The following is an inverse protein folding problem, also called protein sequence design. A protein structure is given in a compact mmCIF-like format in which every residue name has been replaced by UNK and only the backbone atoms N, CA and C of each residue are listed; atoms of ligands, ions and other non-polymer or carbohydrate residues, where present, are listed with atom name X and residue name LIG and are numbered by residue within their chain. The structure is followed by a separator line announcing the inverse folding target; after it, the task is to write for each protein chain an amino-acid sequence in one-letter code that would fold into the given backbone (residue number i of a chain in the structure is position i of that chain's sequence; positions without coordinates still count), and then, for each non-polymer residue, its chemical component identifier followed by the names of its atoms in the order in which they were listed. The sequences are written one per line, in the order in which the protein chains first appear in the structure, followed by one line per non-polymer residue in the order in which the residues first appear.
data_IF_723686297036
#
_entry.id   IF_723686297036
#
_cell.length_a   1.000
_cell.length_b   1.000
_cell.length_c   1.000
_cell.angle_alpha   90.00
_cell.angle_beta   90.00
_cell.angle_gamma   90.00
#
_symmetry.space_group_name_H-M   'P 1'
#
loop_
_entity.id
_entity.type
_entity.pdbx_description
1 polymer ?
#
# COMPACT_ATOMS: atom_id res chain seq x y z
N UNK A 1 6.10 4.24 -16.23
CA UNK A 1 6.06 3.61 -17.85
C UNK A 1 7.77 3.65 -18.09
N UNK A 2 7.57 3.01 -19.51
CA UNK A 2 9.13 2.59 -19.65
C UNK A 2 9.67 3.48 -19.94
N UNK A 3 11.27 3.50 -20.08
CA UNK A 3 11.63 4.81 -20.60
C UNK A 3 11.49 4.94 -22.06
N UNK A 4 11.08 4.48 -22.87
CA UNK A 4 10.91 5.21 -24.21
C UNK A 4 9.61 5.48 -24.10
N UNK A 5 8.73 5.73 -23.89
CA UNK A 5 7.66 6.50 -23.79
C UNK A 5 7.69 7.83 -22.75
N UNK A 6 8.64 8.14 -21.58
CA UNK A 6 9.27 8.86 -21.50
C UNK A 6 10.17 9.73 -22.40
N UNK A 7 10.64 9.47 -22.52
CA UNK A 7 11.77 10.20 -23.90
C UNK A 7 10.96 10.33 -24.76
N UNK A 8 9.83 9.62 -25.74
CA UNK A 8 8.70 9.83 -26.30
C UNK A 8 7.75 11.14 -26.19
N UNK A 9 7.33 11.75 -24.99
CA UNK A 9 6.80 12.30 -24.20
C UNK A 9 7.44 13.70 -24.02
N UNK A 10 9.25 13.66 -23.76
CA UNK A 10 10.09 14.96 -23.42
C UNK A 10 10.49 14.89 -24.60
N UNK A 11 10.09 14.53 -25.42
CA UNK A 11 10.34 15.17 -27.35
C UNK A 11 9.07 15.90 -27.99
N UNK A 12 8.25 15.62 -26.97
CA UNK A 12 6.72 15.82 -27.69
C UNK A 12 6.35 17.29 -27.02
N UNK A 13 6.00 17.07 -25.25
CA UNK A 13 5.24 17.95 -24.72
C UNK A 13 6.41 19.24 -24.00
N UNK A 14 5.59 20.43 -24.29
CA UNK A 14 5.55 21.08 -23.78
C UNK A 14 6.94 21.00 -22.12
N UNK A 15 5.72 20.01 -21.42
CA UNK A 15 6.16 19.81 -20.04
C UNK A 15 5.76 18.32 -19.84
N UNK A 16 6.38 17.40 -19.18
CA UNK A 16 5.94 16.15 -18.86
C UNK A 16 6.56 16.17 -16.90
N UNK A 17 5.51 15.75 -16.55
CA UNK A 17 5.58 15.24 -15.16
C UNK A 17 5.50 14.24 -14.81
N UNK A 18 6.64 13.88 -14.10
CA UNK A 18 6.76 12.66 -13.57
C UNK A 18 5.95 12.21 -12.26
N UNK A 19 4.59 11.31 -12.11
CA UNK A 19 4.42 10.97 -10.99
C UNK A 19 4.32 9.50 -10.44
N UNK A 20 5.36 8.92 -11.54
CA UNK A 20 5.84 7.46 -11.07
C UNK A 20 5.89 7.58 -9.23
N UNK A 21 5.03 6.20 -8.55
CA UNK A 21 5.39 6.60 -7.24
C UNK A 21 6.98 5.84 -6.87
N UNK A 22 7.62 6.63 -5.77
CA UNK A 22 8.86 6.37 -5.61
C UNK A 22 9.45 5.09 -5.43
N UNK A 23 8.06 4.22 -4.71
CA UNK A 23 8.73 2.77 -4.63
C UNK A 23 9.00 2.14 -5.70
N UNK A 24 7.95 2.38 -6.86
CA UNK A 24 8.31 1.95 -8.42
C UNK A 24 9.41 2.39 -8.59
N UNK A 25 9.46 3.69 -9.05
CA UNK A 25 10.89 4.20 -9.46
C UNK A 25 12.24 3.41 -8.72
N UNK A 26 12.23 2.84 -7.61
CA UNK A 26 13.32 2.30 -6.90
C UNK A 26 13.23 0.55 -7.65
N UNK A 27 12.28 0.30 -8.13
CA UNK A 27 12.43 -1.03 -8.66
C UNK A 27 13.14 -1.26 -9.86
N UNK A 28 12.25 -0.07 -10.46
CA UNK A 28 13.51 0.22 -12.10
C UNK A 28 15.02 0.33 -11.90
N UNK A 29 15.19 1.53 -10.89
CA UNK A 29 16.75 1.81 -11.00
C UNK A 29 17.43 0.67 -10.50
N UNK A 30 16.76 -0.50 -9.66
CA UNK A 30 17.33 -1.75 -9.37
C UNK A 30 17.80 -2.77 -10.19
N UNK A 31 16.98 -2.47 -11.16
CA UNK A 31 16.79 -3.69 -12.62
C UNK A 31 17.90 -2.90 -13.31
N UNK A 32 17.85 -1.63 -13.72
CA UNK A 32 18.84 -0.87 -14.60
C UNK A 32 19.82 -0.92 -14.04
N UNK A 33 20.23 -0.95 -13.12
CA UNK A 33 21.64 -1.08 -12.18
C UNK A 33 22.25 -2.37 -12.64
N UNK A 34 21.55 -3.48 -11.93
CA UNK A 34 21.72 -4.61 -11.98
C UNK A 34 22.45 -4.96 -13.50
N UNK A 35 21.64 -4.90 -14.56
CA UNK A 35 21.46 -5.04 -16.04
C UNK A 35 22.69 -4.39 -16.16
N UNK A 36 23.06 -3.10 -16.01
CA UNK A 36 24.30 -2.19 -16.43
C UNK A 36 25.60 -3.11 -16.08
N UNK A 37 25.63 -3.99 -15.13
CA UNK A 37 26.33 -4.63 -14.64
C UNK A 37 26.45 -6.00 -15.15
N UNK A 38 25.74 -6.58 -15.97
CA UNK A 38 25.03 -7.85 -16.77
C UNK A 38 24.74 -9.02 -16.06
N UNK A 39 24.11 -8.30 -15.17
CA UNK A 39 23.32 -9.47 -14.56
C UNK A 39 21.91 -9.47 -14.58
N UNK A 40 21.70 -10.52 -14.83
CA UNK A 40 20.07 -11.17 -14.89
C UNK A 40 19.49 -10.85 -13.74
N UNK A 41 18.15 -10.13 -13.82
CA UNK A 41 16.90 -9.83 -12.63
C UNK A 41 15.70 -10.10 -12.65
N UNK A 42 15.08 -11.02 -11.78
CA UNK A 42 13.96 -12.13 -11.62
C UNK A 42 12.72 -10.98 -10.99
N UNK A 43 11.95 -10.54 -11.63
CA UNK A 43 11.26 -9.67 -11.20
C UNK A 43 9.90 -10.35 -10.83
N UNK A 44 9.22 -10.76 -9.62
CA UNK A 44 8.40 -11.46 -9.38
C UNK A 44 6.87 -10.54 -8.91
N UNK A 45 6.00 -10.77 -9.66
CA UNK A 45 4.84 -10.33 -9.74
C UNK A 45 4.12 -10.43 -11.35
N UNK A 46 2.77 -10.04 -11.73
CA UNK A 46 2.29 -9.97 -13.18
C UNK A 46 2.52 -9.45 -14.08
N UNK A 47 3.47 -10.34 -14.98
CA UNK A 47 3.91 -9.93 -16.50
C UNK A 47 2.70 -8.73 -17.16
N UNK A 48 1.83 -8.72 -17.19
CA UNK A 48 0.69 -7.74 -17.88
C UNK A 48 0.33 -6.32 -17.02
N UNK A 49 1.06 -6.55 -15.34
CA UNK A 49 0.93 -5.56 -14.82
C UNK A 49 1.28 -4.30 -15.46
N UNK A 50 0.80 -3.03 -15.55
CA UNK A 50 1.73 -2.11 -15.94
C UNK A 50 3.40 -1.31 -15.23
N UNK A 51 3.01 -1.67 -14.12
CA UNK A 51 4.56 -1.83 -13.04
C UNK A 51 5.73 -2.41 -13.63
N UNK A 52 5.03 -4.03 -13.88
CA UNK A 52 6.13 -4.88 -14.77
C UNK A 52 6.31 -4.51 -15.69
N UNK A 53 5.96 -4.09 -16.77
CA UNK A 53 6.05 -3.58 -18.31
C UNK A 53 7.20 -2.25 -18.14
N UNK A 54 6.53 -1.64 -17.11
CA UNK A 54 7.61 -0.55 -16.70
C UNK A 54 9.31 -1.34 -16.48
N UNK A 55 9.10 -1.69 -15.37
CA UNK A 55 10.34 -2.34 -14.70
C UNK A 55 11.28 -3.58 -16.24
N UNK A 56 10.54 -3.95 -16.92
CA UNK A 56 11.45 -4.96 -18.04
C UNK A 56 11.67 -3.71 -19.07
N UNK A 57 11.22 -2.59 -19.62
CA UNK A 57 11.44 -1.58 -20.12
C UNK A 57 13.22 -1.00 -19.62
N UNK A 58 13.36 -0.55 -18.51
CA UNK A 58 14.54 -0.80 -17.83
C UNK A 58 15.89 -1.86 -17.87
N UNK A 59 15.33 -2.70 -18.38
CA UNK A 59 16.34 -3.71 -18.39
C UNK A 59 15.98 -5.15 -19.20
N UNK A 60 15.67 -4.60 -20.50
CA UNK A 60 14.88 -5.40 -21.35
C UNK A 60 15.45 -6.67 -21.85
N UNK A 61 17.08 -6.67 -21.46
CA UNK A 61 16.99 -8.05 -22.07
C UNK A 61 17.57 -8.45 -20.82
N UNK A 62 17.87 -8.36 -19.55
CA UNK A 62 17.86 -9.17 -18.80
C UNK A 62 16.77 -9.07 -17.03
N UNK A 63 16.08 -9.04 -17.34
CA UNK A 63 14.95 -8.78 -17.17
C UNK A 63 14.16 -9.95 -16.96
N UNK A 64 13.53 -10.77 -16.19
CA UNK A 64 12.24 -11.82 -16.45
C UNK A 64 11.39 -11.72 -15.40
N UNK A 65 10.23 -11.92 -15.81
CA UNK A 65 8.87 -12.06 -14.88
C UNK A 65 8.26 -12.81 -14.76
N UNK A 66 8.48 -13.76 -13.43
CA UNK A 66 7.65 -14.24 -13.01
C UNK A 66 6.67 -14.42 -12.17
N UNK A 67 5.68 -15.01 -12.11
CA UNK A 67 4.48 -15.05 -11.02
C UNK A 67 4.39 -15.68 -9.26
N UNK A 68 5.04 -17.06 -9.40
CA UNK A 68 5.26 -17.68 -8.42
C UNK A 68 6.77 -18.63 -8.61
N UNK A 69 7.08 -19.34 -7.88
CA UNK A 69 8.01 -20.09 -7.74
C UNK A 69 8.03 -21.36 -8.70
N UNK A 70 7.10 -21.65 -9.48
CA UNK A 70 6.47 -22.56 -10.13
C UNK A 70 6.99 -22.37 -11.67
N UNK A 71 7.09 -21.32 -12.00
CA UNK A 71 7.40 -20.62 -13.48
C UNK A 71 9.49 -20.08 -13.33
N UNK A 72 9.49 -20.38 -11.95
CA UNK A 72 11.10 -20.23 -12.03
C UNK A 72 11.71 -21.48 -12.74
N UNK A 73 11.45 -22.44 -12.61
CA UNK A 73 11.62 -23.41 -13.41
C UNK A 73 12.01 -23.65 -14.80
N UNK A 74 11.46 -22.28 -15.53
CA UNK A 74 11.53 -22.61 -16.93
C UNK A 74 12.44 -21.50 -17.45
N UNK A 75 12.69 -20.52 -16.42
CA UNK A 75 13.94 -19.64 -16.64
C UNK A 75 15.05 -20.27 -17.29
N UNK A 76 16.02 -19.24 -18.35
CA UNK A 76 17.10 -19.45 -18.25
C UNK A 76 18.36 -19.81 -17.06
N UNK A 77 19.69 -20.33 -17.25
CA UNK A 77 20.80 -19.89 -16.18
C UNK A 77 20.73 -18.83 -16.16
N UNK A 78 20.47 -18.13 -14.65
CA UNK A 78 21.03 -16.58 -14.73
C UNK A 78 21.88 -16.38 -13.52
N UNK A 79 22.69 -15.49 -14.23
CA UNK A 79 23.72 -14.68 -13.77
C UNK A 79 23.75 -13.65 -12.76
N UNK A 80 24.40 -14.50 -11.77
CA UNK A 80 24.53 -13.77 -10.56
C UNK A 80 23.37 -12.28 -10.56
N UNK A 81 22.22 -13.34 -10.21
CA UNK A 81 20.66 -12.87 -10.34
C UNK A 81 20.30 -12.01 -9.24
N UNK A 82 19.74 -10.72 -9.17
CA UNK A 82 18.87 -9.65 -8.30
C UNK A 82 17.45 -10.23 -8.51
N UNK A 83 16.84 -10.30 -7.51
CA UNK A 83 15.47 -10.81 -7.29
C UNK A 83 14.76 -9.91 -6.10
N UNK A 84 13.47 -9.20 -7.07
CA UNK A 84 12.57 -7.82 -6.67
C UNK A 84 11.17 -8.46 -6.95
N UNK A 85 10.32 -7.53 -6.90
CA UNK A 85 8.81 -7.67 -6.62
C UNK A 85 7.92 -6.25 -6.90
N UNK A 86 7.06 -7.28 -7.51
CA UNK A 86 5.96 -5.74 -7.97
C UNK A 86 5.57 -5.53 -6.21
N UNK A 87 5.60 -3.62 -6.16
CA UNK A 87 5.07 -3.31 -4.77
C UNK A 87 3.65 -3.86 -3.77
N UNK A 88 3.26 -4.16 -4.66
CA UNK A 88 1.76 -4.92 -4.16
C UNK A 88 1.53 -6.58 -4.58
N UNK A 89 2.83 -7.34 -4.24
CA UNK A 89 3.20 -8.78 -4.24
C UNK A 89 2.88 -8.97 -2.64
N UNK A 90 2.33 -10.21 -2.11
CA UNK A 90 2.08 -11.35 -1.25
C UNK A 90 3.62 -11.40 -0.92
N UNK A 91 4.06 -10.95 0.56
CA UNK A 91 5.23 -11.34 1.09
C UNK A 91 5.84 -12.92 0.79
N UNK A 92 5.05 -13.92 1.20
CA UNK A 92 4.94 -15.37 0.96
C UNK A 92 5.93 -15.76 -0.79
N UNK A 93 4.81 -15.10 -1.33
CA UNK A 93 5.44 -15.46 -2.77
C UNK A 93 6.68 -14.40 -3.41
N UNK A 94 7.06 -13.57 -2.85
CA UNK A 94 8.09 -13.33 -2.84
C UNK A 94 9.37 -14.20 -2.18
N UNK A 95 9.30 -14.47 -1.44
CA UNK A 95 9.81 -15.32 -0.37
C UNK A 95 10.38 -16.84 -1.05
N UNK A 96 9.35 -17.65 -1.80
CA UNK A 96 8.91 -18.53 -2.23
C UNK A 96 9.88 -18.33 -3.73
N UNK A 97 9.70 -17.74 -4.29
CA UNK A 97 10.41 -17.51 -5.79
C UNK A 97 12.43 -17.05 -5.08
N UNK A 98 12.37 -16.27 -4.45
CA UNK A 98 13.46 -15.67 -3.92
C UNK A 98 13.91 -17.11 -3.68
N UNK A 99 13.80 -18.20 -3.11
CA UNK A 99 14.35 -19.57 -2.92
C UNK A 99 14.44 -20.48 -4.35
N UNK A 100 13.23 -20.51 -5.37
CA UNK A 100 13.37 -21.19 -6.47
C UNK A 100 14.19 -21.16 -7.14
N UNK A 101 14.59 -19.51 -7.11
CA UNK A 101 15.67 -18.40 -8.01
C UNK A 101 17.08 -19.23 -7.50
N UNK A 102 17.47 -19.72 -6.77
CA UNK A 102 18.54 -20.39 -6.15
C UNK A 102 19.24 -21.53 -7.09
N UNK A 103 18.06 -22.06 -7.44
CA UNK A 103 18.32 -23.46 -8.26
C UNK A 103 18.13 -23.23 -10.01
N UNK A 104 18.28 -22.00 -10.78
CA UNK A 104 18.76 -21.64 -11.34
C UNK A 104 19.84 -19.99 -11.74
N UNK A 105 20.77 -19.81 -10.89
CA UNK A 105 21.60 -19.27 -10.59
C UNK A 105 22.85 -19.62 -10.52
N UNK A 106 24.01 -18.92 -11.18
CA UNK A 106 25.02 -19.52 -11.15
C UNK A 106 25.95 -18.92 -9.90
N UNK A 107 25.18 -17.88 -8.80
CA UNK A 107 25.44 -17.42 -7.23
C UNK A 107 24.38 -17.30 -6.71
N UNK A 108 24.92 -17.07 -5.82
CA UNK A 108 24.06 -16.60 -4.81
C UNK A 108 23.12 -15.57 -4.75
N UNK A 109 21.79 -15.43 -5.12
CA UNK A 109 21.17 -14.36 -5.71
C UNK A 109 20.69 -13.23 -4.52
N UNK A 110 20.98 -11.86 -5.04
CA UNK A 110 21.08 -10.91 -4.66
C UNK A 110 19.33 -10.37 -4.03
N UNK A 111 18.51 -10.88 -3.24
CA UNK A 111 17.24 -10.69 -2.76
C UNK A 111 17.12 -9.84 -2.19
N UNK A 112 16.34 -8.23 -2.94
CA UNK A 112 15.88 -7.02 -2.42
C UNK A 112 14.73 -7.06 -2.01
N UNK A 113 13.66 -6.91 -0.82
CA UNK A 113 12.23 -7.17 -0.85
C UNK A 113 11.69 -5.01 -1.51
N UNK A 114 10.98 -5.08 -2.33
CA UNK A 114 11.07 -4.67 -2.93
C UNK A 114 9.15 -3.71 -2.58
N UNK A 115 8.90 -4.56 -2.28
CA UNK A 115 7.11 -4.36 -1.43
C UNK A 115 6.95 -3.63 -1.19
N UNK A 116 6.01 -2.97 -1.29
CA UNK A 116 5.51 -1.02 -0.81
C UNK A 116 5.04 -1.32 0.81
N UNK A 117 5.49 -0.56 1.67
CA UNK A 117 5.46 -0.29 3.22
C UNK A 117 4.06 -0.01 3.37
N UNK A 118 3.37 0.58 2.04
CA UNK A 118 2.46 1.66 2.67
C UNK A 118 0.49 1.77 3.19
N UNK A 119 0.51 0.63 2.75
CA UNK A 119 -0.08 -0.81 3.60
C UNK A 119 -0.17 -1.10 5.05
N UNK A 120 1.06 -1.80 5.31
CA UNK A 120 1.30 -2.14 6.50
C UNK A 120 1.84 -0.85 7.19
N UNK A 121 2.54 0.13 7.32
CA UNK A 121 2.51 1.31 7.88
C UNK A 121 1.36 1.96 8.26
N UNK A 122 0.27 1.67 7.40
CA UNK A 122 -1.12 2.71 7.62
C UNK A 122 -1.71 1.38 8.96
N UNK A 123 -1.95 0.31 8.48
CA UNK A 123 -2.43 -0.63 9.54
C UNK A 123 -1.35 -0.43 10.77
N UNK A 124 -0.30 -0.55 10.86
CA UNK A 124 0.63 -0.33 12.01
C UNK A 124 0.33 0.93 12.66
N UNK A 125 0.06 2.42 12.33
CA UNK A 125 -0.64 3.58 12.46
C UNK A 125 -1.71 3.46 12.77
N UNK A 126 -2.97 2.99 12.04
CA UNK A 126 -4.00 2.59 12.88
C UNK A 126 -4.22 1.51 14.30
N UNK A 127 -3.45 0.56 13.97
CA UNK A 127 -3.44 0.06 15.52
C UNK A 127 -3.05 0.85 16.74
N UNK A 128 -1.70 1.55 16.24
CA UNK A 128 -1.23 2.20 17.62
C UNK A 128 -2.05 3.20 17.83
N UNK A 129 -3.43 4.04 17.25
CA UNK A 129 -3.81 5.03 17.13
C UNK A 129 -4.80 4.26 17.86
N UNK A 130 -5.56 2.69 17.73
CA UNK A 130 -6.58 2.77 18.30
C UNK A 130 -6.64 2.04 19.82
N UNK A 131 -5.61 1.97 19.98
CA UNK A 131 -5.06 1.42 21.93
C UNK A 131 -5.25 3.01 22.34
N UNK A 132 -4.76 4.31 22.08
CA UNK A 132 -5.35 5.62 22.56
C UNK A 132 -6.78 5.94 22.42
N UNK A 133 -8.00 5.51 21.77
CA UNK A 133 -8.68 6.07 21.72
C UNK A 133 -10.45 5.60 22.21
N UNK A 134 -11.57 6.08 22.42
CA UNK A 134 -12.35 5.15 23.31
C UNK A 134 -13.40 4.59 22.11
N UNK A 135 -13.53 5.55 20.63
CA UNK A 135 -14.01 5.01 19.49
C UNK A 135 -13.24 5.23 18.09
N UNK A 136 -13.28 4.90 17.03
CA UNK A 136 -12.66 4.59 16.01
C UNK A 136 -13.60 4.66 14.82
N UNK A 137 -12.97 6.07 13.53
CA UNK A 137 -13.80 5.93 12.38
C UNK A 137 -12.87 4.90 11.48
N UNK A 138 -13.25 4.49 10.52
CA UNK A 138 -12.04 4.50 9.22
C UNK A 138 -12.96 4.39 8.00
N UNK A 139 -12.95 5.76 7.23
CA UNK A 139 -13.29 5.80 5.87
C UNK A 139 -12.83 5.53 4.87
N UNK A 140 -13.41 4.94 3.96
CA UNK A 140 -13.47 4.74 2.49
C UNK A 140 -14.32 3.40 2.19
N UNK A 141 -14.42 2.89 1.29
CA UNK A 141 -15.48 1.78 0.55
C UNK A 141 -15.90 0.81 1.52
N UNK A 142 -17.11 0.14 1.72
CA UNK A 142 -17.01 -1.02 1.92
C UNK A 142 -16.83 -2.66 1.62
N UNK A 143 -16.74 -2.87 0.35
CA UNK A 143 -15.80 -2.96 -0.61
C UNK A 143 -14.49 -3.34 -0.93
N UNK A 144 -13.89 -2.16 -0.49
CA UNK A 144 -12.70 -2.06 -0.77
C UNK A 144 -11.53 -2.83 1.03
N UNK A 145 -11.00 -3.86 0.03
CA UNK A 145 -10.10 -4.86 0.92
C UNK A 145 -9.24 -4.21 2.20
N UNK A 146 -8.43 -3.23 1.61
CA UNK A 146 -8.13 -2.04 2.25
C UNK A 146 -8.54 -1.50 3.76
N UNK A 147 -9.69 -0.94 3.25
CA UNK A 147 -10.77 -0.16 4.39
C UNK A 147 -11.42 -1.61 5.19
N UNK A 148 -11.79 -2.48 4.58
CA UNK A 148 -12.17 -4.03 5.59
C UNK A 148 -10.52 -4.29 6.62
N UNK A 149 -9.73 -4.42 5.76
CA UNK A 149 -8.67 -5.14 6.54
C UNK A 149 -8.00 -3.71 7.41
N UNK A 150 -8.18 -2.04 7.40
CA UNK A 150 -7.73 -1.44 8.41
C UNK A 150 -8.89 -1.50 9.33
N UNK A 151 -10.17 -1.52 9.18
CA UNK A 151 -11.07 -1.95 10.58
C UNK A 151 -10.73 -3.22 11.63
N UNK A 152 -10.65 -4.26 10.64
CA UNK A 152 -10.62 -5.52 11.64
C UNK A 152 -9.12 -5.01 12.49
N UNK A 153 -7.81 -4.33 11.80
CA UNK A 153 -6.74 -3.91 12.90
C UNK A 153 -7.34 -3.22 13.82
N UNK A 154 -7.79 -2.25 13.78
CA UNK A 154 -8.44 -1.01 14.53
C UNK A 154 -9.33 -1.86 15.62
N UNK A 155 -10.79 -2.91 15.53
CA UNK A 155 -10.85 -3.52 16.12
C UNK A 155 -10.48 -4.37 17.44
N UNK A 156 -8.85 -5.12 16.95
CA UNK A 156 -7.85 -5.46 17.62
C UNK A 156 -7.72 -4.78 18.71
N UNK A 157 -7.58 -3.57 19.27
CA UNK A 157 -7.64 -2.38 20.55
C UNK A 157 -8.69 -1.08 20.74
N UNK A 158 -9.39 -1.44 19.82
CA UNK A 158 -10.76 -0.29 20.16
C UNK A 158 -12.33 -0.99 19.25
N UNK A 159 -13.15 -1.49 20.56
CA UNK A 159 -13.92 -2.53 20.26
C UNK A 159 -15.12 -1.33 19.40
N UNK A 160 -15.44 -0.43 19.50
CA UNK A 160 -15.73 0.84 19.12
C UNK A 160 -15.38 1.59 17.59
N UNK A 161 -14.76 0.21 16.71
CA UNK A 161 -14.75 0.72 15.43
C UNK A 161 -15.69 0.77 14.42
N UNK A 162 -15.78 1.73 13.48
CA UNK A 162 -16.51 1.75 12.35
C UNK A 162 -16.15 2.43 11.36
N UNK A 163 -16.51 1.81 10.10
CA UNK A 163 -16.24 1.75 8.76
C UNK A 163 -17.60 2.68 7.95
N UNK A 164 -17.29 3.74 7.65
CA UNK A 164 -17.92 4.67 7.07
C UNK A 164 -17.41 5.34 5.29
N UNK A 165 -18.82 5.30 4.78
CA UNK A 165 -17.81 5.83 3.50
C UNK A 165 -18.18 7.44 3.52
N UNK A 166 -19.08 7.88 4.45
CA UNK A 166 -19.25 9.69 4.62
C UNK A 166 -19.90 9.98 6.02
N UNK A 167 -19.53 11.30 6.15
CA UNK A 167 -19.87 11.50 7.28
C UNK A 167 -21.54 11.59 7.89
N UNK A 168 -22.02 11.05 7.00
CA UNK A 168 -23.98 11.22 7.43
C UNK A 168 -23.99 9.79 7.87
N UNK A 169 -23.21 8.77 8.10
CA UNK A 169 -23.16 7.53 9.10
C UNK A 169 -22.37 7.65 10.74
N UNK A 170 -21.95 8.25 10.72
CA UNK A 170 -21.75 9.00 12.02
C UNK A 170 -23.25 9.24 12.72
N UNK A 171 -23.30 7.82 13.51
CA UNK A 171 -24.62 8.03 14.52
C UNK A 171 -23.87 8.55 16.20
N UNK A 172 -24.19 9.63 16.46
CA UNK A 172 -23.75 10.33 18.28
C UNK A 172 -23.88 9.42 19.13
N UNK A 173 -24.74 8.52 19.43
CA UNK A 173 -24.89 7.60 20.43
C UNK A 173 -24.09 6.58 20.45
N UNK A 174 -23.02 6.28 19.06
CA UNK A 174 -21.92 5.44 19.16
C UNK A 174 -20.69 6.05 20.38
N UNK A 175 -20.53 7.57 19.94
CA UNK A 175 -19.93 8.03 21.19
C UNK A 175 -19.88 8.91 22.34
N UNK A 176 -20.91 7.82 22.82
CA UNK A 176 -21.80 8.56 24.37
C UNK A 176 -20.10 7.43 25.15
N UNK A 177 -19.91 8.71 25.75
CA UNK A 177 -19.02 8.48 26.79
C UNK A 177 -17.45 8.32 26.10
N UNK A 178 -17.42 8.93 24.97
CA UNK A 178 -15.88 8.67 24.51
C UNK A 178 -15.56 10.56 24.53
N UNK A 179 -14.35 9.58 25.19
CA UNK A 179 -13.36 11.22 25.18
C UNK A 179 -12.65 11.59 24.08
N UNK A 180 -12.32 10.54 23.52
CA UNK A 180 -11.01 10.38 22.20
C UNK A 180 -11.47 9.70 21.14
N UNK A 181 -11.58 10.54 19.48
CA UNK A 181 -12.35 9.34 18.54
C UNK A 181 -11.01 9.58 18.04
N UNK A 182 -10.45 8.72 17.14
CA UNK A 182 -9.77 8.14 16.41
C UNK A 182 -9.99 8.01 14.66
N UNK A 183 -9.49 9.15 13.85
CA UNK A 183 -10.04 9.07 12.65
C UNK A 183 -8.91 8.24 11.56
N UNK A 184 -9.27 7.50 10.72
CA UNK A 184 -8.05 6.82 9.68
C UNK A 184 -8.87 6.71 8.28
N UNK A 185 -8.16 6.57 7.20
CA UNK A 185 -8.73 6.91 6.07
C UNK A 185 -8.07 5.47 4.85
N UNK A 186 -8.96 4.67 4.53
CA UNK A 186 -8.38 3.82 3.39
C UNK A 186 -7.45 4.31 2.38
N UNK A 187 -6.39 4.05 1.50
CA UNK A 187 -5.61 4.54 0.39
C UNK A 187 -6.36 5.60 -0.92
N UNK A 188 -8.04 5.29 -0.88
CA UNK A 188 -8.32 6.14 -2.36
C UNK A 188 -9.31 7.19 -1.23
N UNK A 189 -9.04 7.40 -0.51
CA UNK A 189 -9.77 8.13 0.36
C UNK A 189 -9.53 9.65 0.10
N UNK A 190 -9.84 10.67 0.07
CA UNK A 190 -9.48 11.70 -0.39
C UNK A 190 -9.46 12.73 0.43
N UNK A 191 -9.03 13.82 1.25
CA UNK A 191 -8.11 14.48 2.13
C UNK A 191 -9.96 15.61 2.91
N UNK A 192 -10.50 15.96 1.45
CA UNK A 192 -11.39 16.62 2.22
C UNK A 192 -12.76 15.95 2.08
N UNK A 193 -12.81 14.61 2.23
CA UNK A 193 -13.73 13.60 2.79
C UNK A 193 -13.13 13.50 4.43
N UNK A 194 -12.01 13.39 4.43
CA UNK A 194 -11.73 13.53 6.42
C UNK A 194 -11.87 14.38 7.24
N UNK A 195 -11.71 15.57 6.49
CA UNK A 195 -12.01 16.71 6.93
C UNK A 195 -13.41 16.61 7.11
N UNK A 196 -13.67 16.45 6.26
CA UNK A 196 -15.80 16.60 7.11
C UNK A 196 -15.98 15.85 7.46
N UNK A 197 -15.42 14.14 7.78
CA UNK A 197 -15.40 13.47 8.81
C UNK A 197 -15.17 14.03 10.36
N UNK A 198 -14.52 14.68 10.31
CA UNK A 198 -13.43 15.08 11.42
C UNK A 198 -14.14 16.76 12.11
N UNK A 199 -14.20 17.43 11.01
CA UNK A 199 -15.85 18.49 11.77
C UNK A 199 -17.26 17.95 12.36
N UNK A 200 -17.79 17.06 11.16
CA UNK A 200 -18.87 15.98 11.94
C UNK A 200 -18.42 15.47 13.59
N UNK A 201 -17.35 15.06 13.49
CA UNK A 201 -16.65 14.53 14.91
C UNK A 201 -16.71 15.54 15.97
N UNK A 202 -15.97 16.55 15.67
CA UNK A 202 -16.20 17.65 16.70
C UNK A 202 -17.39 18.33 16.80
N UNK A 203 -18.28 18.56 15.94
CA UNK A 203 -19.33 19.24 16.12
C UNK A 203 -20.53 18.64 17.11
N UNK A 204 -20.32 16.74 16.78
CA UNK A 204 -20.74 16.06 18.32
C UNK A 204 -20.30 16.22 19.56
N UNK A 205 -18.90 16.46 19.25
CA UNK A 205 -18.29 16.10 20.60
C UNK A 205 -18.18 17.53 21.33
N UNK A 206 -18.86 18.62 20.67
CA UNK A 206 -18.98 20.05 21.40
C UNK A 206 -20.12 20.02 21.72
N UNK A 207 -21.37 19.57 21.26
CA UNK A 207 -22.86 19.35 21.12
C UNK A 207 -23.00 18.52 22.74
N UNK A 208 -21.92 17.38 22.92
CA UNK A 208 -21.71 16.52 24.03
C UNK A 208 -21.65 17.00 25.52
N UNK A 209 -20.63 17.69 24.94
CA UNK A 209 -19.92 18.70 26.47
C UNK A 209 -20.97 19.59 26.69
N UNK A 210 -21.89 20.20 25.87
CA UNK A 210 -22.88 21.32 26.00
C UNK A 210 -24.56 21.12 26.87
N UNK A 211 -24.18 19.21 26.96
CA UNK A 211 -25.27 18.91 27.95
C UNK A 211 -24.70 18.78 29.54
N UNK A 212 -24.94 19.87 30.47
CA UNK A 212 -24.53 19.63 31.52
C UNK A 212 -24.44 17.78 32.34
N UNK A 213 -24.33 17.46 33.56
CA UNK A 213 -24.49 16.46 34.33
C UNK A 213 -25.68 16.84 35.02
N UNK A 214 -26.52 17.81 34.54
CA UNK A 214 -28.11 17.94 35.47
C UNK A 214 -29.59 17.69 35.14
N UNK A 215 -29.37 17.20 33.87
CA UNK A 215 -30.71 16.22 33.54
C UNK A 215 -31.11 14.56 33.67
N UNK A 216 -29.94 13.47 34.73
CA UNK A 216 -30.44 13.13 35.46
C UNK A 216 -30.72 13.07 36.46
N UNK A 217 -31.95 13.83 36.78
CA UNK A 217 -33.08 13.60 37.92
C UNK A 217 -34.32 13.58 37.81
N UNK A 218 -34.76 12.84 37.64
CA UNK A 218 -36.18 12.01 37.66
C UNK A 218 -36.61 10.86 38.27
#
# INVERSE_FOLDING_TARGET
VTPQVQRDLEARAAKVIDATCPFVTKVQKLAERAAAKGRDVVVVGNPDHPEMIGVVGYAPANAHVVRDAGEVANLPMLHAPLVVSQTTLKLKTFLDVAEAVRARADAEPEVVNTICSATRDRQDAARALAGHVDAFYIIGGRHSSNSIKLLAVCQEQCEKSFLIETPIEINAEDLEGAERVGVTAGASTPNWLIEQVVEKLRAIGEAQKAVPAAELVS
#
